data_IF_095862285486
#
_entry.id   IF_095862285486
#
_cell.length_a   1.000
_cell.length_b   1.000
_cell.length_c   1.000
_cell.angle_alpha   90.00
_cell.angle_beta   90.00
_cell.angle_gamma   90.00
#
_symmetry.space_group_name_H-M   'P 1'
#
loop_
_entity.id
_entity.type
_entity.pdbx_description
1 polymer ?
#
# COMPACT_ATOMS: atom_id res chain seq x y z
N UNK A 1 -23.31 -3.84 1.79
CA UNK A 1 -23.53 -2.08 2.06
C UNK A 1 -22.95 -1.95 0.32
N UNK A 2 -23.92 -0.33 0.34
CA UNK A 2 -23.44 0.49 -1.06
C UNK A 2 -22.72 1.52 -0.80
N UNK A 3 -22.35 1.87 0.20
CA UNK A 3 -21.64 3.16 0.33
C UNK A 3 -20.09 2.99 0.98
N UNK A 4 -20.00 2.34 1.53
CA UNK A 4 -18.46 1.60 2.18
C UNK A 4 -17.14 1.39 1.16
N UNK A 5 -15.97 2.26 1.19
CA UNK A 5 -15.13 1.79 0.26
C UNK A 5 -14.99 0.52 0.60
N UNK A 6 -14.05 -0.24 -0.04
CA UNK A 6 -13.58 -1.34 -0.03
C UNK A 6 -11.60 -1.47 -0.63
N UNK A 7 -10.89 -1.71 1.11
CA UNK A 7 -9.36 -1.23 0.54
C UNK A 7 -8.81 -2.49 1.04
N UNK A 8 -7.63 -3.11 0.39
CA UNK A 8 -6.54 -3.93 0.98
C UNK A 8 -4.88 -2.80 1.25
N UNK A 9 -4.86 -3.10 2.17
CA UNK A 9 -3.73 -2.80 3.27
C UNK A 9 -3.05 -4.04 3.53
N UNK A 10 -2.14 -4.55 2.79
CA UNK A 10 -1.53 -3.96 1.41
C UNK A 10 -1.56 -5.21 0.99
N UNK A 11 -1.65 -5.61 -0.58
CA UNK A 11 -0.90 -6.05 -1.16
C UNK A 11 0.61 -6.32 -1.82
N UNK A 12 1.14 -7.20 -1.36
CA UNK A 12 2.59 -7.29 -2.13
C UNK A 12 3.21 -8.11 -3.06
N UNK A 13 3.90 -7.25 -3.98
CA UNK A 13 3.66 -7.31 -5.63
C UNK A 13 5.21 -8.69 -5.58
N UNK A 14 5.76 -9.03 -4.16
CA UNK A 14 6.42 -10.00 -4.83
C UNK A 14 6.18 -11.43 -4.49
N UNK A 15 4.76 -11.59 -3.66
CA UNK A 15 4.26 -12.74 -3.51
C UNK A 15 3.04 -13.45 -4.80
N UNK A 16 2.97 -12.07 -5.55
CA UNK A 16 2.06 -12.03 -6.37
C UNK A 16 2.05 -10.88 -7.46
N UNK A 17 2.11 -11.65 -8.41
CA UNK A 17 2.23 -10.96 -9.89
C UNK A 17 1.17 -9.82 -10.14
N UNK A 18 2.24 -8.69 -10.85
CA UNK A 18 1.48 -7.21 -10.72
C UNK A 18 0.16 -7.51 -11.97
N UNK A 19 0.34 -8.09 -12.89
CA UNK A 19 -1.19 -8.52 -13.50
C UNK A 19 -2.02 -9.51 -13.01
N UNK A 20 -1.97 -10.21 -12.01
CA UNK A 20 -3.15 -10.93 -11.12
C UNK A 20 -3.41 -9.55 -9.83
N UNK A 21 -2.70 -8.78 -9.45
CA UNK A 21 -3.11 -8.15 -8.47
C UNK A 21 -4.33 -6.67 -9.36
N UNK A 22 -3.68 -6.66 -10.94
CA UNK A 22 -4.13 -5.25 -11.78
C UNK A 22 -5.94 -6.66 -11.78
N UNK A 23 -5.52 -7.44 -12.40
CA UNK A 23 -7.25 -8.50 -12.83
C UNK A 23 -8.02 -8.57 -11.71
N UNK A 24 -7.26 -9.02 -10.31
CA UNK A 24 -8.06 -9.26 -9.18
C UNK A 24 -9.15 -8.20 -8.86
N UNK A 25 -8.38 -7.04 -8.48
CA UNK A 25 -8.88 -5.47 -8.19
C UNK A 25 -10.03 -5.39 -9.26
N UNK A 26 -9.79 -5.21 -10.56
CA UNK A 26 -10.87 -4.82 -11.09
C UNK A 26 -11.69 -5.65 -11.41
N UNK A 27 -11.57 -6.75 -11.15
CA UNK A 27 -12.87 -7.90 -11.03
C UNK A 27 -13.65 -7.48 -9.65
N UNK A 28 -12.79 -7.30 -8.06
CA UNK A 28 -13.27 -6.78 -7.32
C UNK A 28 -14.10 -5.08 -7.63
N UNK A 29 -13.58 -4.10 -8.32
CA UNK A 29 -14.00 -2.78 -8.29
C UNK A 29 -15.08 -2.95 -9.36
N UNK A 30 -15.67 -4.21 -9.99
CA UNK A 30 -16.51 -4.27 -10.83
C UNK A 30 -17.77 -4.46 -9.94
N UNK A 31 -17.67 -5.89 -9.16
CA UNK A 31 -18.24 -6.26 -8.41
C UNK A 31 -18.93 -5.41 -7.42
N UNK A 32 -17.89 -4.47 -6.63
CA UNK A 32 -18.39 -3.36 -5.66
C UNK A 32 -18.94 -2.20 -6.43
N UNK A 33 -19.27 -2.20 -8.12
CA UNK A 33 -19.48 -0.92 -8.34
C UNK A 33 -18.62 1.00 -8.16
N UNK A 34 -17.42 -0.21 -8.29
CA UNK A 34 -16.17 1.44 -8.29
C UNK A 34 -15.84 1.65 -6.68
N UNK A 35 -15.99 0.70 -5.30
CA UNK A 35 -15.51 1.22 -4.82
C UNK A 35 -14.54 0.75 -3.88
N UNK A 36 -13.89 0.28 -4.52
CA UNK A 36 -12.53 -0.70 -5.01
C UNK A 36 -10.90 0.55 -4.14
N UNK A 37 -10.14 0.25 -3.05
CA UNK A 37 -9.22 1.09 -3.14
C UNK A 37 -7.78 -0.08 -3.40
N UNK A 38 -6.72 -0.03 -3.73
CA UNK A 38 -5.69 -0.58 -4.08
C UNK A 38 -4.24 0.07 -3.24
N UNK A 39 -4.30 -1.09 -1.91
CA UNK A 39 -2.58 -0.61 -1.12
C UNK A 39 -2.03 -1.76 -1.98
N UNK A 40 -0.62 -1.30 -1.89
CA UNK A 40 0.04 -1.58 -2.30
C UNK A 40 1.55 -1.49 -1.37
N UNK A 41 2.41 -2.64 -1.01
CA UNK A 41 3.79 -2.47 0.15
C UNK A 41 4.25 -3.43 -0.16
N UNK A 42 5.86 -3.52 0.33
CA UNK A 42 7.09 -4.40 0.04
C UNK A 42 6.83 -5.39 1.59
N UNK A 43 5.82 -5.38 2.24
CA UNK A 43 6.00 -6.16 3.54
C UNK A 43 7.09 -5.70 4.26
N UNK A 44 7.53 -6.33 6.02
CA UNK A 44 7.97 -5.69 7.02
C UNK A 44 8.23 -7.36 7.49
N UNK A 45 7.62 -8.15 7.09
CA UNK A 45 8.20 -9.18 8.40
C UNK A 45 8.67 -10.55 7.51
N UNK A 46 10.33 -10.42 7.49
CA UNK A 46 11.05 -11.90 6.82
C UNK A 46 10.45 -12.95 7.69
N UNK A 47 10.23 -12.98 8.35
CA UNK A 47 9.23 -14.86 8.50
C UNK A 47 8.25 -15.00 8.07
N UNK A 48 7.65 -14.01 7.66
CA UNK A 48 6.32 -14.49 6.72
C UNK A 48 6.52 -14.67 5.37
N UNK A 49 7.35 -13.82 4.76
CA UNK A 49 7.92 -13.49 3.17
C UNK A 49 8.94 -15.03 3.01
N UNK A 50 9.78 -15.77 4.04
CA UNK A 50 10.11 -16.95 3.94
C UNK A 50 9.88 -17.77 3.74
N UNK A 51 8.31 -18.50 4.17
CA UNK A 51 7.54 -18.89 3.50
C UNK A 51 6.89 -19.27 1.84
N UNK A 52 7.35 -18.05 1.64
CA UNK A 52 6.87 -17.80 0.07
C UNK A 52 8.29 -18.15 -0.73
N UNK A 53 9.11 -19.02 -0.28
CA UNK A 53 10.71 -18.78 -0.66
C UNK A 53 11.22 -17.31 -1.28
N UNK A 54 10.93 -16.20 -0.30
CA UNK A 54 10.98 -14.81 -1.12
C UNK A 54 12.19 -14.10 -0.23
N UNK A 55 13.07 -14.14 -1.19
CA UNK A 55 13.85 -13.07 -0.36
C UNK A 55 13.88 -11.71 -0.15
N UNK A 56 14.24 -10.57 0.93
CA UNK A 56 13.78 -9.15 1.05
C UNK A 56 14.76 -8.30 0.54
N UNK A 57 15.70 -8.84 -0.09
CA UNK A 57 16.74 -8.29 -0.87
C UNK A 57 15.79 -7.69 -2.32
N UNK A 58 16.23 -6.63 -2.65
CA UNK A 58 14.91 -6.08 -3.88
C UNK A 58 13.30 -5.78 -3.83
N UNK A 59 13.37 -5.78 -2.61
CA UNK A 59 11.78 -5.47 -2.13
C UNK A 59 11.10 -4.24 -2.96
N UNK A 60 12.02 -3.05 -2.82
CA UNK A 60 11.44 -1.74 -3.08
C UNK A 60 11.73 -1.73 -4.19
N UNK A 61 12.35 -2.09 -5.10
CA UNK A 61 12.57 -1.99 -7.05
C UNK A 61 11.51 -2.74 -7.49
N UNK A 62 11.11 -4.23 -6.67
CA UNK A 62 9.88 -5.70 -7.20
C UNK A 62 8.53 -4.34 -7.06
N UNK A 63 8.43 -3.35 -5.71
CA UNK A 63 7.30 -2.77 -5.66
C UNK A 63 6.99 -1.64 -6.96
N UNK A 64 8.39 -0.94 -7.03
CA UNK A 64 8.80 0.16 -8.26
C UNK A 64 7.71 -0.15 -9.91
N UNK A 65 8.66 -1.21 -10.16
CA UNK A 65 8.24 -1.66 -11.51
C UNK A 65 6.44 -2.15 -11.32
N UNK A 66 5.93 -2.84 -9.73
CA UNK A 66 4.62 -3.12 -10.30
C UNK A 66 3.49 -2.22 -9.87
N UNK A 67 4.03 -0.78 -9.29
CA UNK A 67 3.36 0.67 -9.35
C UNK A 67 3.48 1.09 -11.12
N UNK A 68 3.92 0.91 -11.49
CA UNK A 68 4.31 1.58 -13.16
C UNK A 68 3.37 0.44 -13.69
N UNK A 69 3.20 -1.02 -13.52
CA UNK A 69 2.36 -2.14 -14.34
C UNK A 69 1.02 -2.24 -14.09
N UNK A 70 0.63 -1.80 -12.86
CA UNK A 70 -0.64 -2.01 -12.82
C UNK A 70 -1.57 -1.38 -12.75
N UNK A 71 -1.12 0.43 -13.08
CA UNK A 71 -2.37 0.94 -13.36
C UNK A 71 -2.08 1.45 -15.03
N UNK A 72 -1.15 0.94 -15.74
CA UNK A 72 -0.81 0.83 -17.33
C UNK A 72 -1.90 -0.60 -17.90
N UNK A 73 -2.01 -1.52 -16.80
CA UNK A 73 -2.85 -3.18 -17.05
C UNK A 73 -4.07 -2.42 -17.21
N UNK A 74 -4.17 -1.07 -16.46
CA UNK A 74 -6.03 -0.90 -16.14
C UNK A 74 -6.07 0.46 -17.23
N UNK A 75 -5.14 1.27 -17.90
CA UNK A 75 -5.54 2.01 -18.65
C UNK A 75 -5.34 1.71 -19.72
N UNK A 76 -4.10 1.18 -20.10
CA UNK A 76 -3.94 0.98 -21.56
C UNK A 76 -3.99 -0.46 -22.31
N UNK A 77 -4.69 -0.11 -23.74
CA UNK A 77 -5.34 -1.23 -24.47
C UNK A 77 -4.59 -2.20 -24.48
N UNK A 78 -3.39 -2.35 -25.33
CA UNK A 78 -1.85 -3.36 -25.52
C UNK A 78 -0.96 -2.31 -25.25
N UNK A 79 -0.05 -2.69 -23.92
CA UNK A 79 0.94 -2.52 -23.47
C UNK A 79 1.82 -3.70 -23.43
N UNK A 80 3.42 -3.55 -23.05
CA UNK A 80 4.15 -4.56 -22.78
C UNK A 80 5.14 -3.42 -21.85
N UNK A 81 5.98 -4.58 -20.83
CA UNK A 81 6.72 -4.31 -19.98
C UNK A 81 8.38 -4.96 -19.77
N UNK A 82 9.27 -4.47 -19.57
CA UNK A 82 10.55 -5.28 -19.43
C UNK A 82 11.41 -4.44 -18.54
N UNK A 83 11.35 -4.77 -17.59
CA UNK A 83 11.93 -4.41 -16.07
C UNK A 83 13.06 -5.22 -15.78
N UNK A 84 13.51 -5.29 -14.35
CA UNK A 84 14.46 -6.44 -13.52
C UNK A 84 14.04 -7.34 -13.37
N UNK A 85 12.54 -7.61 -12.44
CA UNK A 85 11.20 -8.24 -11.81
C UNK A 85 10.73 -9.00 -12.90
N UNK A 86 10.04 -8.30 -13.57
CA UNK A 86 8.42 -8.69 -14.21
C UNK A 86 9.23 -8.38 -15.95
N UNK A 87 9.01 -8.96 -16.70
CA UNK A 87 8.74 -9.48 -18.35
C UNK A 87 7.24 -9.48 -18.99
N UNK A 88 6.76 -8.72 -19.73
CA UNK A 88 5.38 -8.64 -19.82
C UNK A 88 5.81 -8.77 -21.52
N UNK A 89 5.08 -9.62 -21.83
CA UNK A 89 5.02 -9.46 -23.82
C UNK A 89 3.85 -8.55 -23.90
N UNK A 90 4.06 -7.90 -25.26
CA UNK A 90 2.65 -7.36 -25.62
C UNK A 90 1.55 -7.60 -25.61
N UNK A 91 -0.02 -7.25 -25.20
CA UNK A 91 -0.89 -7.59 -24.54
C UNK A 91 -2.13 -6.55 -23.98
N UNK A 92 -3.35 -7.01 -23.93
CA UNK A 92 -4.01 -6.33 -23.07
C UNK A 92 -4.32 -7.27 -21.95
N UNK A 93 -4.90 -6.83 -20.95
CA UNK A 93 -5.33 -7.14 -19.51
C UNK A 93 -6.52 -7.14 -19.10
N UNK A 94 -7.36 -8.01 -19.24
CA UNK A 94 -8.64 -8.23 -18.61
C UNK A 94 -9.06 -8.96 -17.33
N UNK A 95 -10.35 -8.81 -16.27
CA UNK A 95 -11.02 -7.05 -16.69
C UNK A 95 -10.29 -5.81 -16.81
N UNK A 96 -10.76 -4.86 -17.16
CA UNK A 96 -10.97 -3.74 -16.71
C UNK A 96 -11.47 -3.20 -15.80
N UNK A 97 -10.96 -2.03 -14.57
CA UNK A 97 -12.00 -1.68 -13.49
C UNK A 97 -12.92 -0.83 -14.25
N UNK A 98 -14.23 -0.57 -13.40
CA UNK A 98 -14.85 0.48 -13.64
C UNK A 98 -14.75 2.10 -13.27
N UNK A 99 -13.72 2.14 -12.41
CA UNK A 99 -13.27 3.45 -12.07
C UNK A 99 -12.86 3.63 -12.65
N UNK A 100 -12.52 5.22 -13.31
CA UNK A 100 -12.31 5.86 -13.98
C UNK A 100 -10.98 7.25 -13.32
N UNK A 101 -9.95 7.34 -13.47
CA UNK A 101 -9.02 6.60 -15.29
C UNK A 101 -8.45 5.37 -13.94
N UNK A 102 -8.55 5.09 -13.03
CA UNK A 102 -8.52 3.59 -12.25
C UNK A 102 -8.88 3.31 -10.66
N UNK A 103 -8.78 2.94 -10.20
CA UNK A 103 -9.05 2.59 -8.83
C UNK A 103 -8.13 3.20 -7.72
N UNK A 104 -8.41 4.15 -6.86
CA UNK A 104 -7.48 4.85 -6.03
C UNK A 104 -6.46 4.14 -5.36
N UNK A 105 -4.56 4.53 -5.23
CA UNK A 105 -3.75 3.50 -4.95
C UNK A 105 -3.25 4.29 -3.92
N UNK A 106 -2.82 3.10 -3.28
CA UNK A 106 -2.12 3.64 -1.77
C UNK A 106 -0.60 3.12 -1.66
N UNK A 107 0.32 3.34 -1.03
CA UNK A 107 1.30 3.01 -0.85
C UNK A 107 1.56 2.55 1.09
N UNK A 108 2.34 1.99 1.29
CA UNK A 108 2.59 1.41 2.36
C UNK A 108 3.94 1.91 3.00
N UNK A 109 3.55 2.76 3.98
CA UNK A 109 4.75 3.76 4.69
C UNK A 109 4.89 3.39 5.91
N UNK A 110 6.46 3.40 6.22
CA UNK A 110 7.22 2.78 7.42
C UNK A 110 8.14 4.24 8.40
N UNK A 111 8.82 4.88 7.00
CA UNK A 111 9.58 5.81 7.18
C UNK A 111 9.31 6.83 6.55
N UNK A 112 10.24 8.29 6.32
CA UNK A 112 9.95 9.19 5.96
C UNK A 112 10.00 8.98 4.34
N UNK A 113 11.26 8.26 4.00
CA UNK A 113 11.32 8.47 2.69
C UNK A 113 10.27 7.77 2.01
N UNK A 114 9.58 6.96 2.43
CA UNK A 114 7.98 6.42 1.63
C UNK A 114 6.83 6.99 2.02
N UNK A 115 6.54 8.02 2.73
CA UNK A 115 5.66 8.85 3.14
C UNK A 115 6.14 10.04 1.57
N UNK A 116 7.40 10.79 1.72
CA UNK A 116 7.42 11.62 0.87
C UNK A 116 7.18 11.10 -0.66
N UNK A 117 7.74 9.53 -0.69
CA UNK A 117 7.51 8.72 -2.18
C UNK A 117 6.13 8.98 -2.30
N UNK A 118 5.17 8.73 -1.28
CA UNK A 118 4.14 8.17 -1.63
C UNK A 118 3.39 9.48 -2.31
N UNK A 119 3.41 10.37 -1.52
CA UNK A 119 3.02 12.36 -2.48
C UNK A 119 3.96 12.22 -3.54
N UNK A 120 4.73 12.05 -3.78
CA UNK A 120 6.07 12.42 -5.05
C UNK A 120 4.86 11.21 -6.59
N UNK A 121 4.26 9.75 -5.95
CA UNK A 121 3.95 9.08 -6.68
C UNK A 121 2.28 9.88 -6.88
N UNK A 122 1.87 10.53 -6.45
CA UNK A 122 0.20 11.10 -6.19
C UNK A 122 -0.37 9.86 -5.45
N UNK A 123 -0.25 9.14 -4.57
CA UNK A 123 -0.86 7.87 -4.06
C UNK A 123 -1.13 8.17 -2.59
N UNK A 124 -2.47 8.03 -1.88
CA UNK A 124 -2.66 8.01 -0.64
C UNK A 124 -1.63 7.22 -0.15
N UNK A 125 -1.25 7.91 1.27
CA UNK A 125 -0.45 7.07 2.35
C UNK A 125 -0.90 5.99 3.53
N UNK A 126 -0.61 4.78 3.26
CA UNK A 126 -1.23 3.64 4.24
C UNK A 126 0.04 3.54 5.71
N UNK A 127 -0.21 4.04 6.72
CA UNK A 127 1.13 3.70 7.65
C UNK A 127 0.54 2.95 8.99
N UNK A 128 1.32 2.75 9.39
CA UNK A 128 1.10 2.20 11.47
C UNK A 128 1.71 2.99 12.24
N UNK A 129 1.64 3.55 12.71
CA UNK A 129 2.53 4.06 13.78
C UNK A 129 2.60 4.43 15.40
N UNK A 130 3.53 3.52 16.01
CA UNK A 130 3.43 3.36 17.57
C UNK A 130 3.73 4.61 18.28
N UNK A 131 4.31 6.07 17.40
CA UNK A 131 4.95 7.21 17.55
C UNK A 131 4.01 8.37 17.98
N UNK A 132 4.51 8.87 18.55
CA UNK A 132 3.92 10.31 19.24
C UNK A 132 3.11 11.09 18.29
N UNK A 133 2.35 12.19 18.22
CA UNK A 133 1.42 12.69 17.99
C UNK A 133 2.46 13.98 16.77
N UNK A 134 3.62 14.10 17.54
CA UNK A 134 4.97 14.91 16.92
C UNK A 134 5.20 14.28 15.60
N UNK A 135 5.50 13.40 15.89
CA UNK A 135 6.55 12.36 14.68
C UNK A 135 5.33 12.26 13.82
N UNK A 136 4.33 11.97 13.91
CA UNK A 136 2.72 12.03 13.14
C UNK A 136 3.06 12.92 12.04
N UNK A 137 2.90 14.23 12.88
CA UNK A 137 2.86 15.47 12.42
C UNK A 137 3.71 15.90 11.15
N UNK A 138 4.79 15.49 11.89
CA UNK A 138 6.46 15.81 10.66
C UNK A 138 5.68 14.60 9.54
N UNK A 139 5.81 13.01 9.19
CA UNK A 139 5.29 12.67 8.59
C UNK A 139 4.59 13.14 8.19
N UNK A 140 3.09 13.73 8.22
CA UNK A 140 2.30 13.81 7.37
C UNK A 140 2.75 15.22 6.66
N UNK A 141 3.61 16.43 7.41
CA UNK A 141 3.97 16.98 6.19
C UNK A 141 4.93 16.51 5.21
N UNK A 142 5.71 15.89 5.42
CA UNK A 142 7.09 15.16 4.58
C UNK A 142 5.97 14.72 2.91
N UNK A 143 4.79 13.72 3.70
CA UNK A 143 4.28 13.21 2.55
C UNK A 143 3.01 14.94 1.74
N UNK A 144 2.96 15.72 2.27
CA UNK A 144 2.18 16.57 1.65
C UNK A 144 3.68 17.63 1.15
N UNK A 145 4.57 17.77 1.18
CA UNK A 145 5.37 18.27 0.21
C UNK A 145 5.84 17.56 -1.01
N UNK A 146 6.03 16.01 -1.15
CA UNK A 146 5.52 15.11 -1.85
C UNK A 146 4.59 15.52 -2.75
N UNK A 147 3.20 15.64 -1.96
CA UNK A 147 2.20 15.72 -3.25
C UNK A 147 2.35 17.31 -4.24
N UNK A 148 3.32 18.03 -3.08
CA UNK A 148 3.07 19.60 -3.69
C UNK A 148 4.33 19.13 -5.13
N UNK A 149 4.98 18.49 -5.77
CA UNK A 149 5.44 18.06 -6.51
C UNK A 149 5.39 17.02 -7.19
N UNK A 150 4.30 16.37 -7.23
CA UNK A 150 3.58 15.04 -7.56
C UNK A 150 3.93 14.93 -9.02
N UNK A 151 4.43 13.43 -9.74
CA UNK A 151 4.21 13.15 -10.63
C UNK A 151 3.54 11.59 -10.90
N UNK A 152 2.49 11.62 -10.70
CA UNK A 152 1.78 10.53 -10.36
C UNK A 152 1.53 9.41 -11.39
N UNK A 153 2.43 7.88 -10.46
CA UNK A 153 2.69 7.10 -11.40
C UNK A 153 1.09 6.19 -12.32
N UNK A 154 0.08 6.85 -11.66
CA UNK A 154 -1.12 6.39 -12.56
C UNK A 154 -1.47 7.96 -13.33
N UNK A 155 -3.20 7.94 -13.39
CA UNK A 155 -3.52 9.16 -14.08
C UNK A 155 -4.82 9.54 -12.75
N UNK A 156 -4.37 9.69 -11.53
CA UNK A 156 -4.75 9.57 -10.14
C UNK A 156 -4.07 10.30 -9.35
N UNK A 157 -4.20 11.40 -8.42
CA UNK A 157 -3.71 12.09 -7.58
C UNK A 157 -5.14 11.57 -6.08
N UNK A 158 -4.03 10.95 -5.22
CA UNK A 158 -4.88 10.55 -3.72
C UNK A 158 -4.47 11.46 -3.07
N UNK A 159 -4.80 12.18 -2.78
CA UNK A 159 -4.37 13.00 -1.74
C UNK A 159 -4.94 13.03 -0.40
N UNK A 160 -4.82 11.64 0.28
CA UNK A 160 -4.94 11.07 1.84
C UNK A 160 -4.17 10.25 2.21
N UNK A 161 -4.15 10.39 3.63
CA UNK A 161 -3.35 9.85 4.81
C UNK A 161 -4.36 8.94 5.42
N UNK A 162 -3.85 7.66 5.66
CA UNK A 162 -4.48 7.02 6.60
C UNK A 162 -3.39 6.10 7.62
N UNK A 163 -3.67 6.29 9.01
CA UNK A 163 -2.46 6.16 9.96
C UNK A 163 -3.16 5.01 10.85
N UNK A 164 -2.76 4.16 11.60
CA UNK A 164 -3.56 2.88 12.32
C UNK A 164 -2.53 3.23 13.83
N UNK A 165 -3.11 3.10 14.44
CA UNK A 165 -2.42 2.91 15.74
C UNK A 165 -2.93 1.70 16.95
N UNK A 166 -2.31 1.58 17.89
CA UNK A 166 -2.47 0.53 18.53
C UNK A 166 -3.60 1.64 19.81
N UNK A 167 -4.63 1.13 20.38
CA UNK A 167 -4.84 2.12 21.13
C UNK A 167 -5.79 1.04 22.47
N UNK A 168 -6.16 1.26 23.20
CA UNK A 168 -6.28 0.54 24.31
C UNK A 168 -7.42 1.27 25.23
N UNK A 169 -8.77 1.17 25.26
CA UNK A 169 -9.89 1.79 26.51
C UNK A 169 -10.06 0.49 27.80
N UNK A 170 -10.26 1.50 28.71
CA UNK A 170 -10.29 1.09 30.22
C UNK A 170 -10.80 2.06 30.98
N UNK A 171 -11.38 1.33 32.36
CA UNK A 171 -11.31 2.25 33.49
C UNK A 171 -10.40 2.68 34.32
N UNK A 172 -9.55 1.81 34.04
CA UNK A 172 -8.47 2.26 35.04
C UNK A 172 -7.05 2.68 34.67
N UNK A 173 -6.20 3.30 34.94
CA UNK A 173 -4.93 3.88 33.87
C UNK A 173 -4.15 2.52 34.21
N UNK A 174 -3.98 2.46 35.66
CA UNK A 174 -2.95 1.43 36.19
C UNK A 174 -2.86 0.21 34.95
N UNK A 175 -4.04 -0.16 34.90
CA UNK A 175 -4.86 -1.27 34.37
C UNK A 175 -4.50 -1.41 32.53
N UNK A 176 -4.46 0.04 32.31
CA UNK A 176 -4.46 0.23 30.75
C UNK A 176 -3.35 0.21 30.31
N UNK A 177 -1.93 0.50 31.44
CA UNK A 177 -0.57 0.95 30.86
C UNK A 177 -0.20 -0.50 31.08
N UNK A 178 -0.66 -1.27 32.20
CA UNK A 178 0.19 -2.51 32.12
C UNK A 178 0.13 -3.35 30.58
N UNK A 179 -1.48 -3.69 30.50
CA UNK A 179 -1.57 -4.54 29.68
C UNK A 179 -1.56 -3.51 28.20
N UNK A 180 -1.68 -2.49 27.89
CA UNK A 180 -0.48 -1.32 26.93
C UNK A 180 0.96 -2.25 26.52
N UNK A 181 1.75 -2.39 27.70
CA UNK A 181 3.29 -2.90 27.90
C UNK A 181 3.25 -3.92 27.77
N UNK A 182 2.19 -5.14 27.91
CA UNK A 182 2.77 -6.01 27.08
C UNK A 182 2.18 -6.46 25.79
N UNK A 183 0.74 -5.86 25.26
CA UNK A 183 0.61 -5.54 23.75
C UNK A 183 1.88 -5.17 23.04
N UNK A 184 2.67 -4.04 23.29
CA UNK A 184 3.45 -3.54 22.59
C UNK A 184 4.88 -4.06 22.84
N UNK A 185 5.28 -5.10 23.93
CA UNK A 185 6.13 -6.29 23.93
C UNK A 185 5.52 -7.15 22.84
N UNK A 186 5.06 -7.63 23.20
CA UNK A 186 3.93 -8.59 21.80
C UNK A 186 4.42 -8.55 20.24
N UNK A 187 4.17 -7.10 20.28
CA UNK A 187 3.87 -6.43 18.92
C UNK A 187 5.16 -6.60 18.36
N UNK A 188 6.41 -5.50 19.40
CA UNK A 188 8.04 -5.93 19.23
C UNK A 188 8.44 -6.98 18.88
N UNK A 189 7.88 -8.24 19.72
CA UNK A 189 8.83 -9.50 19.27
C UNK A 189 8.45 -10.03 17.95
N UNK A 190 7.26 -9.73 17.65
CA UNK A 190 6.85 -10.03 16.15
C UNK A 190 7.47 -9.33 15.25
N UNK A 191 7.93 -8.53 15.67
CA UNK A 191 9.04 -7.45 14.33
C UNK A 191 10.60 -8.03 14.45
N UNK A 192 11.22 -8.63 15.20
CA UNK A 192 12.49 -8.93 15.85
C UNK A 192 12.14 -10.49 14.60
N UNK A 193 11.64 -11.26 14.49
CA UNK A 193 11.16 -12.62 14.03
C UNK A 193 11.18 -12.38 12.32
#
# INVERSE_FOLDING_TARGET
TSRIRLGIAVTVPRVQHPLHIAARMATLDIWSKGRVDLGIGRSGYPYQMSAFGVDLANATEMVDEALEIIPRAWTEGEFSYNGKFFNIPAREVHPKPVQTPHPPMWLGCSREETFRKAGELGMGCLAMSASGPDRVTQLIKTYREGIGVANPVGKLIKDRVSISTLAICGENRKNIQERGAAILDWYRSQQAL
#
